data_IF_097452917098
#
_entry.id   IF_097452917098
#
_cell.length_a   1.000
_cell.length_b   1.000
_cell.length_c   1.000
_cell.angle_alpha   90.00
_cell.angle_beta   90.00
_cell.angle_gamma   90.00
#
_symmetry.space_group_name_H-M   'P 1'
#
loop_
_entity.id
_entity.type
_entity.pdbx_description
1 polymer ?
#
# COMPACT_ATOMS: atom_id res chain seq x y z
N UNK A 1 -8.31 19.82 5.08
CA UNK A 1 -8.45 20.05 6.47
C UNK A 1 -7.08 18.99 7.30
N UNK A 2 -8.19 17.53 7.35
CA UNK A 2 -7.90 16.46 7.88
C UNK A 2 -6.88 15.75 8.00
N UNK A 3 -5.75 15.62 7.26
CA UNK A 3 -4.26 14.93 7.67
C UNK A 3 -3.52 16.01 8.50
N UNK A 4 -3.89 17.22 8.74
CA UNK A 4 -3.13 17.86 9.74
C UNK A 4 -4.02 17.65 11.35
N UNK A 5 -5.22 17.48 10.86
CA UNK A 5 -5.84 17.15 12.64
C UNK A 5 -5.74 15.86 13.15
N UNK A 6 -5.05 14.71 12.08
CA UNK A 6 -4.52 13.42 12.62
C UNK A 6 -3.07 13.70 13.20
N UNK A 7 -2.19 14.03 12.28
CA UNK A 7 -0.68 14.45 12.84
C UNK A 7 -0.44 15.53 13.66
N UNK A 8 -1.29 16.19 14.30
CA UNK A 8 -1.25 16.90 15.60
C UNK A 8 -1.23 16.03 17.02
N UNK A 9 -1.99 15.15 16.43
CA UNK A 9 -2.12 13.89 17.53
C UNK A 9 -1.00 13.60 18.29
N UNK A 10 -0.16 13.06 16.83
CA UNK A 10 1.04 12.38 16.93
C UNK A 10 2.51 12.86 17.10
N UNK A 11 2.08 14.85 17.20
CA UNK A 11 3.62 15.70 16.96
C UNK A 11 3.80 16.07 18.72
N UNK A 12 5.28 15.51 19.38
CA UNK A 12 5.73 16.52 19.77
C UNK A 12 5.11 17.94 20.39
N UNK A 13 4.75 17.26 21.44
CA UNK A 13 3.86 18.93 22.21
C UNK A 13 5.05 19.84 22.68
N UNK A 14 6.05 19.37 22.66
CA UNK A 14 7.16 20.18 23.30
C UNK A 14 7.37 21.24 21.90
N UNK A 15 7.18 20.81 21.04
CA UNK A 15 7.52 21.18 19.39
C UNK A 15 6.49 22.14 19.02
N UNK A 16 7.00 23.21 18.08
CA UNK A 16 5.64 23.89 16.88
C UNK A 16 5.76 23.03 15.62
N UNK A 17 4.50 22.63 15.67
CA UNK A 17 3.73 21.80 14.59
C UNK A 17 4.18 22.52 13.56
N UNK A 18 4.86 22.02 12.48
CA UNK A 18 4.91 22.38 11.07
C UNK A 18 3.55 21.76 10.18
N UNK A 19 2.37 22.83 9.70
CA UNK A 19 1.65 22.31 9.59
C UNK A 19 1.71 21.79 7.71
N UNK A 20 1.30 20.89 7.19
CA UNK A 20 0.99 20.82 5.95
C UNK A 20 0.48 21.65 5.20
N UNK A 21 0.58 22.77 4.28
CA UNK A 21 0.23 23.07 3.16
C UNK A 21 0.87 23.18 2.04
N UNK A 22 -0.68 23.12 1.12
CA UNK A 22 0.29 23.00 -0.31
C UNK A 22 -1.02 22.78 -1.58
N UNK A 23 -0.71 23.55 -2.60
CA UNK A 23 -1.94 23.16 -3.66
C UNK A 23 -1.57 22.14 -4.56
N UNK A 24 -0.63 21.60 -4.53
CA UNK A 24 -0.18 20.60 -5.79
C UNK A 24 -0.49 19.26 -5.01
N UNK A 25 -1.38 18.82 -6.02
CA UNK A 25 -2.73 17.35 -5.70
C UNK A 25 -1.33 16.34 -5.46
N UNK A 26 -0.62 16.14 -6.30
CA UNK A 26 0.51 14.77 -6.00
C UNK A 26 1.23 15.08 -4.81
N UNK A 27 1.48 15.94 -4.30
CA UNK A 27 2.37 16.08 -3.12
C UNK A 27 1.50 15.77 -2.14
N UNK A 28 0.13 16.65 -1.81
CA UNK A 28 -0.61 16.46 -0.97
C UNK A 28 -0.98 14.56 -0.97
N UNK A 29 -0.99 14.04 -2.38
CA UNK A 29 -1.51 12.58 -2.41
C UNK A 29 -0.63 11.93 -1.59
N UNK A 30 0.99 12.27 -1.90
CA UNK A 30 2.37 11.41 -1.64
C UNK A 30 2.20 11.47 0.12
N UNK A 31 2.03 12.87 0.86
CA UNK A 31 1.76 12.58 2.07
C UNK A 31 0.98 12.01 2.86
N UNK A 32 -0.66 11.56 2.25
CA UNK A 32 -1.25 11.16 2.79
C UNK A 32 -1.22 9.44 2.71
N UNK A 33 -0.50 9.45 1.12
CA UNK A 33 0.35 7.77 0.89
C UNK A 33 0.88 7.42 2.13
N UNK A 34 1.84 8.35 2.48
CA UNK A 34 2.65 8.20 3.57
C UNK A 34 2.28 7.97 4.83
N UNK A 35 1.25 9.06 4.94
CA UNK A 35 0.12 8.56 6.60
C UNK A 35 -0.14 7.62 6.88
N UNK A 36 -0.82 7.11 5.54
CA UNK A 36 -1.69 5.86 5.61
C UNK A 36 -0.87 4.72 6.13
N UNK A 37 0.04 5.03 5.40
CA UNK A 37 1.51 3.34 5.39
C UNK A 37 2.02 3.49 6.87
N UNK A 38 1.80 4.81 7.97
CA UNK A 38 2.02 4.43 9.16
C UNK A 38 1.47 4.30 10.32
N UNK A 39 -0.10 4.52 10.01
CA UNK A 39 -0.72 4.34 10.91
C UNK A 39 -1.94 3.06 10.46
N UNK A 40 -1.96 2.47 9.59
CA UNK A 40 -2.62 1.21 8.98
C UNK A 40 -1.92 0.25 9.05
N UNK A 41 -0.34 0.70 10.02
CA UNK A 41 0.04 -0.92 9.80
C UNK A 41 -0.66 -2.24 11.16
N UNK A 42 -0.18 -3.27 9.89
CA UNK A 42 -1.13 -4.32 10.45
C UNK A 42 -2.62 -4.31 10.64
N UNK A 43 -3.17 -3.49 9.29
CA UNK A 43 -4.89 -3.38 9.32
C UNK A 43 -4.93 -4.37 7.92
N UNK A 44 -4.18 -4.95 7.86
CA UNK A 44 -4.64 -5.51 6.05
C UNK A 44 -4.89 -5.11 5.03
N UNK A 45 -4.73 -3.48 4.87
CA UNK A 45 -4.54 -2.62 3.95
C UNK A 45 -3.16 -2.58 2.86
N UNK A 46 -2.20 -2.54 3.61
CA UNK A 46 -1.05 -2.72 2.41
C UNK A 46 -1.14 -3.52 1.32
N UNK A 47 -1.97 -4.52 1.50
CA UNK A 47 -1.96 -5.63 0.01
C UNK A 47 -2.52 -5.04 -1.17
N UNK A 48 -3.74 -4.24 -0.66
CA UNK A 48 -4.74 -3.95 -1.83
C UNK A 48 -3.78 -2.49 -2.00
N UNK A 49 -3.43 -1.42 -1.45
CA UNK A 49 -2.28 -0.78 -1.76
C UNK A 49 -1.79 -0.96 -2.56
N UNK A 50 -0.52 -1.79 -2.52
CA UNK A 50 0.10 -1.93 -3.38
C UNK A 50 -0.28 -2.80 -4.67
N UNK A 51 -1.35 -3.01 -4.91
CA UNK A 51 -2.11 -3.67 -6.17
C UNK A 51 -2.72 -1.87 -6.85
N UNK A 52 -3.61 -1.07 -6.12
CA UNK A 52 -4.18 -0.36 -6.21
C UNK A 52 -3.04 0.95 -7.09
N UNK A 53 -2.16 0.90 -6.45
CA UNK A 53 -1.11 2.10 -6.32
C UNK A 53 0.02 1.53 -7.56
N UNK A 54 0.33 0.52 -8.11
CA UNK A 54 0.84 -0.47 -9.25
C UNK A 54 0.50 -0.21 -10.10
N UNK A 55 -0.92 0.17 -10.33
CA UNK A 55 -1.77 0.28 -11.59
C UNK A 55 -2.29 1.69 -11.50
N UNK A 56 -1.93 2.58 -10.95
CA UNK A 56 -1.77 3.94 -10.98
C UNK A 56 0.07 4.77 -11.35
N UNK A 57 0.64 3.74 -11.60
CA UNK A 57 1.90 3.95 -11.51
C UNK A 57 3.17 4.24 -10.70
N UNK A 58 2.82 4.14 -9.53
CA UNK A 58 3.41 4.05 -8.62
C UNK A 58 4.92 3.15 -8.26
N UNK A 59 4.82 1.90 -9.48
CA UNK A 59 6.17 1.32 -9.44
C UNK A 59 6.79 0.40 -8.22
N UNK A 60 5.85 0.24 -7.25
CA UNK A 60 5.97 -0.11 -5.78
C UNK A 60 6.77 -1.36 -6.16
N UNK A 61 7.80 -1.70 -6.00
CA UNK A 61 8.72 -3.45 -5.28
C UNK A 61 8.25 -3.68 -4.10
N UNK A 62 7.99 -4.42 -3.82
CA UNK A 62 8.02 -5.40 -2.55
C UNK A 62 8.82 -5.92 -2.51
N UNK A 63 10.10 -6.24 -1.31
CA UNK A 63 11.31 -6.63 -0.91
C UNK A 63 10.75 -7.05 0.03
N UNK A 64 11.48 -8.39 0.62
CA UNK A 64 11.07 -9.32 2.14
C UNK A 64 12.58 -9.54 2.00
N UNK A 65 13.29 -9.49 3.01
CA UNK A 65 14.88 -10.01 3.14
C UNK A 65 14.66 -10.79 4.76
N UNK A 66 13.65 -11.36 5.07
CA UNK A 66 13.68 -11.99 6.19
C UNK A 66 14.20 -13.46 6.22
N UNK A 67 14.15 -13.72 4.59
CA UNK A 67 14.62 -15.33 4.45
C UNK A 67 15.76 -15.42 3.48
N UNK A 68 16.38 -16.31 3.83
CA UNK A 68 18.00 -16.71 3.10
C UNK A 68 17.56 -16.14 1.67
N UNK A 69 16.38 -16.17 0.82
CA UNK A 69 16.20 -15.84 -0.31
C UNK A 69 15.04 -14.67 -0.28
N UNK A 70 16.29 -13.60 -0.85
CA UNK A 70 15.59 -11.95 -1.15
C UNK A 70 14.42 -11.86 -1.95
N UNK A 71 13.02 -12.70 -1.31
CA UNK A 71 12.05 -12.27 -2.32
C UNK A 71 11.56 -11.04 -2.68
N UNK A 72 11.59 -10.89 -4.14
CA UNK A 72 10.89 -9.96 -4.84
C UNK A 72 9.50 -10.10 -5.22
N UNK A 73 8.58 -9.36 -5.18
CA UNK A 73 7.16 -8.97 -6.16
C UNK A 73 7.42 -7.60 -6.68
N UNK A 74 8.03 -8.09 -8.13
CA UNK A 74 7.18 -6.59 -9.20
C UNK A 74 6.33 -6.26 -9.50
N UNK A 75 6.15 -4.55 -9.43
CA UNK A 75 5.05 -4.07 -9.94
C UNK A 75 3.85 -4.57 -10.97
N UNK A 76 2.94 -4.65 -10.30
CA UNK A 76 2.07 -5.57 -11.85
C UNK A 76 2.03 -6.64 -12.46
N UNK A 77 3.42 -7.17 -11.27
CA UNK A 77 3.19 -9.13 -11.26
C UNK A 77 1.83 -9.89 -10.81
N UNK A 78 1.40 -10.93 -11.81
CA UNK A 78 0.19 -11.82 -11.53
C UNK A 78 0.53 -12.12 -10.46
N UNK A 79 1.42 -12.21 -9.40
CA UNK A 79 1.36 -12.88 -8.20
C UNK A 79 0.83 -12.07 -7.12
N UNK A 80 0.11 -10.93 -7.50
CA UNK A 80 -0.51 -10.27 -6.80
C UNK A 80 -1.91 -10.84 -6.23
N UNK A 81 -2.65 -11.78 -7.57
CA UNK A 81 -3.93 -12.64 -7.37
C UNK A 81 -3.26 -13.66 -6.42
N UNK A 82 -4.25 -14.11 -5.21
CA UNK A 82 -3.93 -15.65 -4.94
C UNK A 82 -3.95 -16.61 -6.12
N UNK A 83 -3.90 -17.38 -6.21
CA UNK A 83 -4.48 -18.83 -7.25
C UNK A 83 -5.98 -19.25 -6.46
N UNK A 84 -6.40 -18.98 -7.37
CA UNK A 84 -8.29 -19.77 -7.22
C UNK A 84 -7.98 -21.66 -6.54
N UNK A 85 -8.52 -21.85 -5.83
CA UNK A 85 -7.88 -23.27 -5.03
C UNK A 85 -8.43 -23.88 -6.16
N UNK A 86 -7.65 -24.83 -6.76
CA UNK A 86 -8.34 -26.21 -7.44
C UNK A 86 -9.54 -26.79 -7.45
N UNK A 87 -9.98 -27.46 -6.33
CA UNK A 87 -11.83 -27.54 -6.33
C UNK A 87 -12.39 -26.89 -7.25
N UNK A 88 -12.10 -25.25 -7.14
CA UNK A 88 -13.05 -24.80 -7.56
C UNK A 88 -13.13 -24.76 -9.02
N UNK A 89 -11.81 -24.62 -9.53
CA UNK A 89 -11.39 -24.97 -11.13
C UNK A 89 -12.44 -26.37 -11.67
N UNK A 90 -12.42 -27.26 -10.97
CA UNK A 90 -12.53 -28.75 -11.27
C UNK A 90 -13.84 -28.62 -11.83
N UNK A 91 -14.61 -27.99 -10.64
CA UNK A 91 -16.27 -27.65 -9.66
C UNK A 91 -16.94 -27.28 -11.42
N UNK A 92 -16.20 -25.91 -11.31
CA UNK A 92 -16.81 -24.43 -12.23
C UNK A 92 -16.24 -24.54 -13.09
N UNK A 93 -15.33 -25.16 -14.28
CA UNK A 93 -14.57 -25.05 -15.39
C UNK A 93 -13.80 -23.65 -15.36
N UNK A 94 -14.26 -22.89 -14.95
CA UNK A 94 -13.42 -21.84 -14.48
C UNK A 94 -11.99 -21.56 -14.61
N UNK A 95 -11.30 -20.60 -16.06
CA UNK A 95 -10.03 -20.50 -15.92
C UNK A 95 -9.26 -20.15 -14.55
N UNK A 96 -8.15 -20.55 -14.46
CA UNK A 96 -7.49 -19.88 -13.29
C UNK A 96 -6.74 -18.26 -13.63
N UNK A 97 -6.61 -18.08 -12.94
CA UNK A 97 -5.89 -16.08 -12.89
C UNK A 97 -4.51 -16.22 -13.54
N UNK A 98 -4.81 -15.37 -14.94
CA UNK A 98 -3.49 -15.46 -15.54
C UNK A 98 -1.67 -15.71 -14.87
#
# INVERSE_FOLDING_TARGET
>A
ADLNTLMVTRWDKTKVYPKYASTNATQVTDWILKERRKELVNRGLRWGDLKRLNKLGYNITLKRSYNAGQQTLAPNSLRYAMSLPEYVIEVSTMPQNP
#
